data_IF_630318912021
#
_entry.id   IF_630318912021
#
_cell.length_a   1.000
_cell.length_b   1.000
_cell.length_c   1.000
_cell.angle_alpha   90.00
_cell.angle_beta   90.00
_cell.angle_gamma   90.00
#
_symmetry.space_group_name_H-M   'P 1'
#
loop_
_entity.id
_entity.type
_entity.pdbx_description
1 polymer ?
#
# COMPACT_ATOMS: atom_id res chain seq x y z
N UNK A 1 -29.27 28.27 15.37
CA UNK A 1 -27.88 28.15 15.08
C UNK A 1 -26.91 26.94 15.82
N UNK A 2 -26.78 26.03 15.09
CA UNK A 2 -26.34 24.60 15.42
C UNK A 2 -24.86 25.04 15.00
N UNK A 3 -23.92 24.80 16.06
CA UNK A 3 -22.14 25.37 15.48
C UNK A 3 -21.70 23.79 15.09
N UNK A 4 -20.74 24.23 13.34
CA UNK A 4 -20.08 23.41 13.11
C UNK A 4 -19.16 22.71 13.47
N UNK A 5 -19.52 21.61 13.91
CA UNK A 5 -17.80 20.47 13.96
C UNK A 5 -17.33 20.27 13.37
N UNK A 6 -16.21 21.20 13.11
CA UNK A 6 -14.68 20.57 12.35
C UNK A 6 -14.12 19.48 13.56
N UNK A 7 -13.48 19.11 13.32
CA UNK A 7 -11.95 17.85 13.41
C UNK A 7 -12.96 16.43 13.26
N UNK A 8 -13.24 15.76 12.30
CA UNK A 8 -13.19 14.15 12.23
C UNK A 8 -12.47 13.35 11.73
N UNK A 9 -11.27 14.29 10.67
CA UNK A 9 -10.31 13.78 9.87
C UNK A 9 -8.58 13.53 10.45
N UNK A 10 -8.27 13.55 11.86
CA UNK A 10 -7.82 13.12 13.14
C UNK A 10 -7.76 11.91 13.34
N UNK A 11 -9.00 11.37 13.44
CA UNK A 11 -9.63 10.14 14.51
C UNK A 11 -9.35 9.30 13.39
N UNK A 12 -9.26 9.26 12.36
CA UNK A 12 -9.31 8.19 11.35
C UNK A 12 -8.06 7.82 10.92
N UNK A 13 -6.90 8.59 10.58
CA UNK A 13 -5.78 8.13 10.78
C UNK A 13 -5.12 7.94 12.18
N UNK A 14 -5.30 7.98 13.26
CA UNK A 14 -5.22 7.75 14.43
C UNK A 14 -5.53 6.31 14.46
N UNK A 15 -6.90 5.69 14.35
CA UNK A 15 -7.26 4.31 14.03
C UNK A 15 -6.23 3.50 13.16
N UNK A 16 -6.05 3.98 11.73
CA UNK A 16 -4.79 3.46 11.19
C UNK A 16 -3.79 3.34 11.43
N UNK A 17 -3.40 4.18 12.60
CA UNK A 17 -2.40 3.92 13.53
C UNK A 17 -1.69 2.51 14.33
N UNK A 18 -2.95 2.72 15.24
CA UNK A 18 -3.43 2.04 15.97
C UNK A 18 -3.44 0.37 15.67
N UNK A 19 -4.15 0.52 14.56
CA UNK A 19 -4.20 -1.05 13.89
C UNK A 19 -2.69 -1.59 13.51
N UNK A 20 -1.63 -0.65 12.88
CA UNK A 20 -0.97 -0.70 12.31
C UNK A 20 0.06 -1.56 13.18
N UNK A 21 0.45 -0.49 14.52
CA UNK A 21 1.21 -1.37 15.39
C UNK A 21 0.43 -2.50 17.07
N UNK A 22 -0.79 -2.72 16.40
CA UNK A 22 -1.39 -3.82 16.68
C UNK A 22 -1.29 -5.09 15.88
N UNK A 23 -0.75 -4.54 14.81
CA UNK A 23 -0.40 -5.72 13.88
C UNK A 23 1.59 -6.15 14.01
N UNK A 24 1.92 -5.45 14.61
CA UNK A 24 3.14 -5.28 14.49
C UNK A 24 3.88 -6.34 15.89
N UNK A 25 3.57 -6.26 16.84
CA UNK A 25 3.45 -7.29 18.35
C UNK A 25 2.87 -8.58 17.99
N UNK A 26 4.18 -9.19 18.05
CA UNK A 26 4.10 -10.78 18.06
C UNK A 26 3.75 -11.47 16.67
N UNK A 27 4.84 -11.32 15.67
CA UNK A 27 5.08 -12.80 15.21
C UNK A 27 6.89 -12.24 14.57
N UNK A 28 7.94 -12.12 15.24
CA UNK A 28 9.37 -12.31 14.57
C UNK A 28 9.56 -13.45 15.27
N UNK A 29 8.83 -14.80 14.72
CA UNK A 29 9.76 -15.82 14.20
C UNK A 29 9.55 -16.66 13.49
N UNK A 30 10.24 -16.92 12.31
CA UNK A 30 10.07 -18.02 11.27
C UNK A 30 9.04 -18.09 10.30
N UNK A 31 8.19 -17.26 10.15
CA UNK A 31 6.85 -17.82 9.46
C UNK A 31 6.82 -17.01 7.42
N UNK A 32 7.43 -17.80 6.72
CA UNK A 32 7.70 -17.54 5.52
C UNK A 32 6.75 -16.02 4.89
N UNK A 33 7.67 -15.15 4.35
CA UNK A 33 6.83 -13.88 3.38
C UNK A 33 5.94 -13.90 2.50
N UNK A 34 5.41 -15.27 2.42
CA UNK A 34 3.90 -15.71 1.71
C UNK A 34 2.95 -15.88 2.83
N UNK A 35 3.32 -15.92 4.15
CA UNK A 35 1.77 -16.68 4.81
C UNK A 35 1.48 -14.72 5.73
N UNK A 36 2.31 -13.62 5.09
CA UNK A 36 2.41 -12.40 5.79
C UNK A 36 1.12 -11.45 4.94
N UNK A 37 1.45 -11.91 3.57
CA UNK A 37 0.09 -11.34 2.79
C UNK A 37 -0.86 -11.71 2.47
N UNK A 38 -1.20 -13.15 3.01
CA UNK A 38 -2.55 -13.42 2.87
C UNK A 38 -3.70 -12.97 3.81
N UNK A 39 -2.82 -12.80 5.29
CA UNK A 39 -4.11 -12.20 6.75
C UNK A 39 -3.85 -10.82 6.62
N UNK A 40 -3.35 -10.00 5.44
CA UNK A 40 -3.02 -8.33 5.84
C UNK A 40 -3.87 -8.10 4.52
N UNK A 41 -4.06 -8.76 3.29
CA UNK A 41 -4.78 -8.65 1.74
C UNK A 41 -6.77 -8.53 2.59
N UNK A 42 -6.61 -9.89 2.69
CA UNK A 42 -8.38 -10.23 3.55
C UNK A 42 -8.48 -9.34 4.62
N UNK A 43 -7.89 -9.06 5.51
CA UNK A 43 -8.69 -8.60 6.59
C UNK A 43 -8.47 -6.60 6.33
N UNK A 44 -7.46 -6.17 5.75
CA UNK A 44 -7.50 -5.17 5.37
C UNK A 44 -8.31 -4.31 4.41
N UNK A 45 -8.76 -5.88 3.39
CA UNK A 45 -9.72 -5.33 2.12
C UNK A 45 -10.83 -5.24 2.50
N UNK A 46 -11.70 -5.96 3.64
CA UNK A 46 -12.83 -6.26 4.19
C UNK A 46 -12.47 -4.52 5.24
N UNK A 47 -12.09 -4.15 5.76
CA UNK A 47 -11.68 -3.25 6.67
C UNK A 47 -11.92 -1.83 6.01
N UNK A 48 -11.39 -1.79 4.30
CA UNK A 48 -11.31 -0.84 3.91
C UNK A 48 -12.71 -0.71 3.03
N UNK A 49 -13.14 -2.19 2.57
CA UNK A 49 -14.73 -2.08 2.48
C UNK A 49 -15.76 -1.19 3.37
N UNK A 50 -15.59 -1.46 4.82
CA UNK A 50 -16.56 -1.27 5.28
C UNK A 50 -16.15 0.48 6.02
N UNK A 51 -15.38 0.52 5.18
CA UNK A 51 -14.72 2.03 5.50
C UNK A 51 -15.57 3.19 4.40
N UNK A 52 -15.86 4.47 5.20
CA UNK A 52 -16.66 5.22 4.17
C UNK A 52 -15.68 6.05 2.69
N UNK A 53 -14.43 5.32 3.18
CA UNK A 53 -13.61 5.77 1.87
C UNK A 53 -13.79 4.60 0.48
N UNK A 54 -14.63 3.54 1.09
CA UNK A 54 -14.80 2.71 0.02
C UNK A 54 -15.28 2.81 -1.47
N UNK A 55 -16.44 4.22 -1.20
CA UNK A 55 -16.93 4.79 -2.57
C UNK A 55 -15.91 5.81 -3.15
N UNK A 56 -14.60 6.35 -2.15
CA UNK A 56 -13.81 6.82 -3.24
C UNK A 56 -12.89 5.76 -4.04
N UNK A 57 -12.78 4.72 -3.01
CA UNK A 57 -11.55 4.04 -3.90
C UNK A 57 -12.39 3.36 -5.00
N UNK A 58 -13.36 3.21 -5.03
CA UNK A 58 -14.08 2.66 -6.34
C UNK A 58 -14.14 3.84 -7.70
N UNK A 59 -14.11 4.72 -7.61
CA UNK A 59 -13.95 5.72 -8.05
C UNK A 59 -12.53 5.67 -8.45
N UNK A 60 -11.39 5.47 -7.99
CA UNK A 60 -9.94 5.52 -8.36
C UNK A 60 -9.73 4.19 -8.90
N UNK A 61 -10.48 2.78 -9.03
CA UNK A 61 -9.83 2.13 -9.26
C UNK A 61 -8.73 1.82 -10.66
N UNK A 62 -8.78 2.65 -11.42
CA UNK A 62 -8.31 2.81 -12.88
C UNK A 62 -6.62 3.16 -12.16
N UNK A 63 -6.44 3.72 -10.99
CA UNK A 63 -5.32 4.49 -10.43
C UNK A 63 -5.23 3.31 -9.11
N UNK A 64 -5.68 2.66 -8.83
CA UNK A 64 -5.57 1.89 -7.46
C UNK A 64 -6.52 0.30 -7.91
N UNK A 65 -5.82 -0.48 -8.91
CA UNK A 65 -6.42 -1.68 -9.35
C UNK A 65 -6.00 -3.04 -8.32
N UNK A 66 -7.20 -3.73 -7.98
CA UNK A 66 -7.13 -4.63 -7.48
C UNK A 66 -6.05 -5.90 -7.56
N UNK A 67 -5.86 -5.52 -8.81
CA UNK A 67 -4.77 -6.41 -9.01
C UNK A 67 -4.15 -6.10 -10.48
N UNK A 68 -2.26 -6.27 -9.88
CA UNK A 68 -1.44 -6.02 -11.12
C UNK A 68 -1.68 -5.98 -12.39
N UNK A 69 -1.61 -5.28 -13.29
CA UNK A 69 -2.06 -5.53 -14.70
C UNK A 69 -0.32 -6.49 -15.84
N UNK A 70 -0.71 -7.32 -16.23
CA UNK A 70 0.60 -8.14 -16.97
C UNK A 70 1.08 -6.93 -17.32
N UNK A 71 0.17 -6.22 -18.18
CA UNK A 71 0.73 -5.33 -19.24
C UNK A 71 1.54 -3.92 -18.71
N UNK A 72 2.64 -3.80 -19.68
CA UNK A 72 3.57 -2.28 -18.75
C UNK A 72 2.76 -1.52 -19.05
N UNK A 73 3.05 -0.26 -17.98
CA UNK A 73 2.11 1.18 -17.71
C UNK A 73 2.87 1.71 -19.40
N UNK A 74 1.59 2.50 -19.88
CA UNK A 74 1.80 3.10 -20.92
C UNK A 74 3.11 4.24 -20.61
N UNK A 75 4.06 4.26 -21.88
CA UNK A 75 5.35 4.96 -21.94
C UNK A 75 5.06 6.44 -21.81
N UNK A 76 5.40 7.28 -21.14
CA UNK A 76 4.81 8.47 -20.84
C UNK A 76 6.41 9.28 -20.96
N UNK A 77 7.19 8.55 -21.87
CA UNK A 77 8.67 9.36 -22.23
C UNK A 77 9.51 9.93 -21.54
N UNK A 78 8.82 9.54 -20.42
CA UNK A 78 10.36 9.75 -19.09
C UNK A 78 10.93 8.87 -18.87
N UNK A 79 12.47 9.01 -19.57
CA UNK A 79 13.38 7.99 -19.45
C UNK A 79 13.88 7.80 -18.23
N UNK A 80 14.38 7.09 -17.66
CA UNK A 80 14.88 7.02 -16.23
C UNK A 80 16.41 6.02 -16.63
N UNK A 81 17.46 7.34 -16.83
CA UNK A 81 18.64 7.41 -16.65
C UNK A 81 19.39 6.88 -15.31
N UNK A 82 20.44 5.75 -15.28
CA UNK A 82 21.25 5.87 -14.01
C UNK A 82 22.62 5.81 -14.31
N UNK A 83 23.51 6.73 -13.80
CA UNK A 83 24.79 7.16 -14.29
C UNK A 83 25.67 6.17 -13.75
N UNK A 84 26.37 5.02 -14.35
CA UNK A 84 26.95 4.34 -13.58
C UNK A 84 28.81 5.27 -13.47
N UNK A 85 29.12 5.18 -12.37
CA UNK A 85 30.76 5.41 -11.97
C UNK A 85 31.74 4.36 -12.86
N UNK A 86 32.20 5.44 -14.11
CA UNK A 86 33.50 4.27 -13.90
C UNK A 86 34.36 3.67 -13.65
N UNK A 87 33.96 1.87 -13.99
CA UNK A 87 34.81 0.88 -13.12
C UNK A 87 33.75 0.42 -12.05
N UNK A 88 32.78 0.58 -11.56
CA UNK A 88 31.43 0.31 -10.81
C UNK A 88 31.12 -1.18 -11.35
N UNK A 89 31.23 -2.19 -10.93
CA UNK A 89 30.77 -3.53 -11.35
C UNK A 89 29.74 -3.44 -11.24
N UNK A 90 28.96 -3.80 -12.22
CA UNK A 90 27.47 -4.67 -12.08
C UNK A 90 27.32 -5.59 -11.55
N UNK A 91 26.12 -5.73 -10.30
CA UNK A 91 26.14 -7.37 -10.04
C UNK A 91 25.03 -7.62 -10.20
N UNK A 92 24.59 -8.55 -10.87
CA UNK A 92 23.02 -9.18 -11.21
C UNK A 92 23.24 -10.50 -10.27
N UNK A 93 22.21 -10.74 -9.06
CA UNK A 93 21.94 -12.84 -8.89
C UNK A 93 21.00 -12.83 -9.82
N UNK A 94 21.45 -13.60 -10.47
CA UNK A 94 19.90 -14.28 -11.69
C UNK A 94 19.52 -15.39 -10.62
N UNK A 95 18.13 -15.46 -10.84
CA UNK A 95 18.00 -16.47 -10.09
C UNK A 95 17.80 -17.77 -10.44
#
# INVERSE_FOLDING_TARGET
MHPFGSRKDESDAEELRQLYAASTTENEDTLSAKTKKERFDGQIWDSLKASPFCEVLREHKDVLPDEIPEELPQDKGIQHEIDLVPGTKYSVKRQ
#
